data_IF_487146703124
#
_entry.id   IF_487146703124
#
_cell.length_a   1.000
_cell.length_b   1.000
_cell.length_c   1.000
_cell.angle_alpha   90.00
_cell.angle_beta   90.00
_cell.angle_gamma   90.00
#
_symmetry.space_group_name_H-M   'P 1'
#
loop_
_entity.id
_entity.type
_entity.pdbx_description
1 polymer ?
#
# COMPACT_ATOMS: atom_id res chain seq x y z
N UNK A 1 69.61 -33.83 20.39
CA UNK A 1 69.49 -32.48 19.55
C UNK A 1 69.27 -32.57 18.46
N UNK A 2 69.08 -32.37 17.61
CA UNK A 2 67.34 -31.22 17.83
C UNK A 2 66.51 -31.16 16.01
N UNK A 3 66.54 -32.22 15.95
CA UNK A 3 65.21 -32.30 14.36
C UNK A 3 64.29 -31.05 14.72
N UNK A 4 64.67 -29.57 14.58
CA UNK A 4 63.66 -29.02 14.58
C UNK A 4 63.89 -27.47 13.42
N UNK A 5 64.57 -27.50 12.26
CA UNK A 5 64.27 -26.61 11.33
C UNK A 5 63.63 -26.92 10.30
N UNK A 6 62.87 -28.32 9.66
CA UNK A 6 62.29 -28.11 8.66
C UNK A 6 60.62 -28.50 9.04
N UNK A 7 60.43 -28.81 10.18
CA UNK A 7 59.32 -28.90 10.39
C UNK A 7 58.15 -27.69 11.34
N UNK A 8 59.60 -26.62 11.50
CA UNK A 8 58.77 -24.94 11.47
C UNK A 8 58.11 -24.56 10.55
N UNK A 9 59.36 -24.56 10.02
CA UNK A 9 59.00 -23.70 8.40
C UNK A 9 57.82 -24.60 7.20
N UNK A 10 57.56 -26.00 7.21
CA UNK A 10 56.39 -26.55 7.05
C UNK A 10 55.11 -26.16 7.84
N UNK A 11 55.48 -25.56 8.72
CA UNK A 11 54.01 -25.14 9.49
C UNK A 11 53.94 -23.35 9.71
N UNK A 12 54.98 -23.04 8.81
CA UNK A 12 54.82 -21.45 8.96
C UNK A 12 54.28 -21.21 7.38
N UNK A 13 54.67 -22.11 6.56
CA UNK A 13 53.74 -22.09 5.14
C UNK A 13 52.44 -22.63 5.86
N UNK A 14 52.32 -23.76 6.04
CA UNK A 14 50.92 -24.26 5.96
C UNK A 14 50.01 -22.52 6.74
N UNK A 15 50.35 -22.14 8.14
CA UNK A 15 49.74 -21.05 8.34
C UNK A 15 49.69 -19.65 7.56
N UNK A 16 50.49 -19.20 6.66
CA UNK A 16 50.11 -18.47 5.74
C UNK A 16 48.98 -19.10 4.65
N UNK A 17 49.76 -19.83 4.24
CA UNK A 17 48.30 -20.66 2.99
C UNK A 17 47.05 -20.37 3.87
N UNK A 18 46.89 -20.69 5.00
CA UNK A 18 45.57 -20.55 6.20
C UNK A 18 44.96 -19.09 5.90
N UNK A 19 46.10 -18.40 6.14
CA UNK A 19 45.74 -16.78 6.43
C UNK A 19 45.29 -16.18 4.94
N UNK A 20 45.90 -16.72 4.02
CA UNK A 20 45.68 -16.12 2.44
C UNK A 20 44.64 -17.12 1.78
N UNK A 21 44.24 -18.32 2.27
CA UNK A 21 42.76 -19.08 1.87
C UNK A 21 41.40 -18.58 3.20
N UNK A 22 41.33 -18.12 3.84
CA UNK A 22 40.40 -17.05 4.82
C UNK A 22 40.24 -16.10 4.14
N UNK A 23 41.66 -15.20 3.78
CA UNK A 23 41.43 -13.94 3.14
C UNK A 23 40.30 -14.08 1.99
N UNK A 24 40.77 -15.05 1.15
CA UNK A 24 40.50 -14.93 -0.20
C UNK A 24 38.76 -15.68 -0.51
N UNK A 25 38.24 -16.64 0.69
CA UNK A 25 37.32 -16.91 1.33
C UNK A 25 36.19 -15.82 2.04
N UNK A 26 37.05 -14.74 2.60
CA UNK A 26 36.38 -13.82 3.00
C UNK A 26 36.17 -13.05 2.34
N UNK A 27 36.61 -12.40 1.19
CA UNK A 27 36.70 -11.55 -0.04
C UNK A 27 35.42 -12.07 -0.94
N UNK A 28 35.35 -13.21 -1.12
CA UNK A 28 34.72 -14.07 -1.78
C UNK A 28 33.25 -14.12 -0.98
N UNK A 29 33.35 -14.63 -0.14
CA UNK A 29 31.88 -14.20 0.73
C UNK A 29 31.08 -12.97 0.90
N UNK A 30 32.22 -11.66 0.61
CA UNK A 30 31.88 -10.41 0.85
C UNK A 30 31.43 -9.75 -0.90
N UNK A 31 31.62 -10.95 -2.25
CA UNK A 31 31.63 -10.38 -2.61
C UNK A 31 29.78 -10.80 -3.41
N UNK A 32 29.49 -9.84 -4.27
CA UNK A 32 28.20 -9.93 -4.79
C UNK A 32 27.64 -11.46 -5.21
N UNK A 33 28.94 -11.82 -6.02
CA UNK A 33 28.66 -13.29 -6.69
C UNK A 33 28.66 -14.66 -5.72
N UNK A 34 29.56 -14.17 -4.32
CA UNK A 34 29.27 -15.27 -3.68
C UNK A 34 27.76 -14.96 -2.97
N UNK A 35 27.38 -13.83 -2.64
CA UNK A 35 25.81 -13.48 -2.17
C UNK A 35 24.87 -13.73 -3.03
N UNK A 36 25.09 -13.81 -4.18
CA UNK A 36 23.99 -14.46 -5.27
C UNK A 36 23.84 -15.99 -5.40
N UNK A 37 24.93 -16.55 -5.16
CA UNK A 37 25.56 -18.00 -4.92
C UNK A 37 24.77 -18.69 -4.02
N UNK A 38 25.45 -18.37 -2.82
CA UNK A 38 25.07 -18.60 -1.62
C UNK A 38 23.85 -18.18 -0.87
N UNK A 39 23.12 -17.43 -1.59
CA UNK A 39 21.52 -16.82 -1.04
C UNK A 39 21.50 -16.14 -0.05
N UNK A 40 22.76 -15.85 0.87
CA UNK A 40 23.33 -14.90 2.69
C UNK A 40 22.63 -13.59 2.20
N UNK A 41 21.62 -13.41 1.89
CA UNK A 41 20.57 -12.14 1.79
C UNK A 41 19.34 -12.11 2.16
N UNK A 42 18.51 -13.23 1.60
CA UNK A 42 16.99 -13.24 1.97
C UNK A 42 16.79 -14.82 1.86
N UNK A 43 15.73 -14.88 2.79
CA UNK A 43 14.63 -16.34 3.35
C UNK A 43 13.70 -15.97 2.24
N UNK A 44 13.80 -17.07 1.13
CA UNK A 44 13.16 -17.76 0.36
C UNK A 44 13.54 -18.68 -0.71
N UNK A 45 13.86 -19.84 -0.96
CA UNK A 45 14.12 -20.72 -1.50
C UNK A 45 13.35 -20.51 -2.86
N UNK A 46 14.12 -19.99 -3.62
CA UNK A 46 13.57 -19.85 -5.36
C UNK A 46 12.49 -18.96 -5.90
N UNK A 47 13.59 -18.11 -5.83
CA UNK A 47 13.88 -16.44 -6.36
C UNK A 47 13.85 -15.79 -6.08
N UNK A 48 14.83 -14.62 -6.18
CA UNK A 48 15.65 -13.43 -5.09
C UNK A 48 14.34 -12.63 -5.21
N UNK A 49 13.95 -12.53 -4.22
CA UNK A 49 13.00 -10.85 -4.08
C UNK A 49 13.76 -10.21 -3.33
N UNK A 50 13.62 -9.18 -3.73
CA UNK A 50 14.37 -7.86 -3.02
C UNK A 50 13.25 -7.23 -2.21
N UNK A 51 13.82 -7.40 -1.07
CA UNK A 51 13.14 -6.70 0.01
C UNK A 51 13.19 -4.89 0.09
N UNK A 52 12.45 -3.94 -0.25
CA UNK A 52 13.18 -2.66 -0.38
C UNK A 52 11.92 -1.53 0.38
N UNK A 53 11.94 -0.93 0.74
CA UNK A 53 11.30 0.12 1.10
C UNK A 53 10.82 1.01 0.13
N UNK A 54 9.34 1.08 0.42
CA UNK A 54 8.61 1.32 -0.93
C UNK A 54 8.26 2.94 -1.47
N UNK A 55 8.73 3.47 -2.72
CA UNK A 55 8.58 4.93 -2.84
C UNK A 55 7.47 5.47 -2.39
N UNK A 56 6.32 4.80 -2.81
CA UNK A 56 4.99 5.79 -1.69
C UNK A 56 5.40 5.64 -0.24
N UNK A 57 5.45 6.34 0.44
CA UNK A 57 5.73 6.25 1.68
C UNK A 57 4.31 6.63 2.17
N UNK A 58 2.85 6.81 1.52
CA UNK A 58 2.00 7.15 2.58
C UNK A 58 1.26 5.46 2.66
N UNK A 59 0.76 4.55 1.79
CA UNK A 59 0.35 3.43 2.58
C UNK A 59 0.80 2.15 2.54
N UNK A 60 2.29 2.17 2.66
CA UNK A 60 3.37 0.77 2.49
C UNK A 60 4.51 1.21 3.36
N UNK A 61 5.07 0.11 3.84
CA UNK A 61 6.55 0.26 4.47
C UNK A 61 7.63 -0.88 4.54
N UNK A 62 6.88 -1.81 4.19
CA UNK A 62 7.80 -3.21 3.67
C UNK A 62 7.27 -3.70 2.19
N UNK A 63 7.97 -3.72 1.33
CA UNK A 63 7.52 -4.10 -0.08
C UNK A 63 8.51 -5.57 -0.72
N UNK A 64 8.34 -6.46 -1.36
CA UNK A 64 8.83 -7.54 -1.99
C UNK A 64 8.45 -7.76 -3.57
N UNK A 65 9.68 -7.50 -4.22
CA UNK A 65 9.38 -7.71 -5.75
C UNK A 65 10.15 -8.33 -6.38
N UNK A 66 9.47 -9.52 -7.71
CA UNK A 66 10.36 -10.23 -8.38
C UNK A 66 11.43 -9.47 -9.10
N UNK A 67 12.61 -10.05 -9.69
CA UNK A 67 13.68 -9.13 -9.95
C UNK A 67 12.79 -8.68 -11.38
N UNK A 68 12.43 -9.55 -12.20
CA UNK A 68 12.07 -8.61 -13.17
C UNK A 68 10.49 -7.52 -13.49
N UNK A 69 10.35 -7.48 -12.23
CA UNK A 69 9.37 -6.48 -11.64
C UNK A 69 7.95 -6.39 -12.11
N UNK A 70 7.61 -7.74 -12.46
CA UNK A 70 6.46 -7.93 -12.66
C UNK A 70 5.35 -8.30 -11.67
N UNK A 71 5.94 -8.93 -10.42
CA UNK A 71 5.17 -8.85 -9.41
C UNK A 71 5.37 -8.70 -8.21
N UNK A 72 4.96 -7.92 -7.37
CA UNK A 72 5.37 -7.13 -6.26
C UNK A 72 4.19 -7.60 -4.79
N UNK A 73 4.58 -7.34 -3.77
CA UNK A 73 3.64 -7.37 -2.73
C UNK A 73 4.25 -6.15 -1.57
N UNK A 74 3.88 -5.09 -1.33
CA UNK A 74 4.17 -4.36 -0.21
C UNK A 74 2.94 -4.73 0.91
N UNK A 75 3.92 -3.91 2.21
CA UNK A 75 2.75 -3.98 3.29
C UNK A 75 2.84 -3.19 3.99
N UNK A 76 1.92 -2.86 4.60
CA UNK A 76 1.96 -1.40 5.24
C UNK A 76 0.69 -1.41 6.38
N UNK A 77 0.94 -0.45 7.46
CA UNK A 77 0.04 -0.27 8.53
C UNK A 77 0.22 1.12 9.05
N UNK A 78 -0.92 1.56 9.20
CA UNK A 78 -0.97 2.96 9.54
C UNK A 78 -2.23 2.94 10.49
N UNK A 79 -2.07 3.63 11.65
CA UNK A 79 -2.40 3.85 13.23
C UNK A 79 -2.69 5.06 13.05
N UNK A 80 -4.21 5.93 13.72
CA UNK A 80 -3.96 6.67 14.62
C UNK A 80 -4.94 6.86 15.75
N UNK A 81 -4.48 7.19 16.73
CA UNK A 81 -4.89 7.45 18.16
C UNK A 81 -5.53 8.70 18.74
N UNK A 82 -6.99 8.53 19.13
CA UNK A 82 -7.56 10.25 19.90
C UNK A 82 -7.85 10.18 20.57
N UNK A 83 -7.45 11.01 21.48
CA UNK A 83 -8.51 11.21 22.93
C UNK A 83 -9.02 12.66 22.60
N UNK A 84 -10.29 12.78 23.10
CA UNK A 84 -11.28 13.33 23.00
C UNK A 84 -11.98 13.61 24.57
N UNK A 85 -12.09 15.25 24.88
CA UNK A 85 -12.79 15.46 25.84
C UNK A 85 -13.84 16.61 25.55
N UNK A 86 -15.49 16.20 25.38
CA UNK A 86 -16.44 17.03 24.98
C UNK A 86 -17.28 17.53 26.78
N UNK A 87 -17.21 18.43 26.69
CA UNK A 87 -17.96 19.42 27.41
C UNK A 87 -19.27 19.42 27.28
N UNK A 88 -20.45 19.16 28.17
CA UNK A 88 -21.61 19.02 27.61
C UNK A 88 -22.84 20.11 28.42
N UNK A 89 -21.89 21.11 28.89
CA UNK A 89 -22.79 22.16 29.37
C UNK A 89 -24.27 22.77 28.85
N UNK A 90 -24.55 22.50 27.55
CA UNK A 90 -25.24 23.17 26.90
C UNK A 90 -26.44 22.12 27.14
N UNK A 91 -26.59 20.91 26.96
CA UNK A 91 -27.31 20.08 27.66
C UNK A 91 -27.71 19.34 29.16
N UNK A 92 -28.53 20.43 29.83
CA UNK A 92 -28.84 20.06 31.38
C UNK A 92 -28.50 18.96 31.64
N UNK A 93 -29.03 17.51 31.41
CA UNK A 93 -28.67 16.29 31.16
C UNK A 93 -28.03 14.99 30.77
N UNK A 94 -26.70 16.19 30.39
CA UNK A 94 -25.79 14.59 29.70
C UNK A 94 -24.43 15.30 30.33
N UNK A 95 -23.91 14.13 31.09
CA UNK A 95 -22.56 13.96 31.79
C UNK A 95 -21.77 14.49 30.44
N UNK A 96 -20.43 15.00 30.94
CA UNK A 96 -19.18 15.53 30.21
C UNK A 96 -18.40 13.97 29.74
N UNK A 97 -18.16 13.56 28.44
CA UNK A 97 -17.73 12.74 28.31
C UNK A 97 -16.03 12.59 27.56
N UNK A 98 -15.08 11.75 28.56
CA UNK A 98 -13.37 11.72 28.12
C UNK A 98 -13.63 10.20 27.59
N UNK A 99 -12.69 10.69 26.26
CA UNK A 99 -12.49 9.01 25.56
C UNK A 99 -11.18 8.87 24.68
N UNK A 100 -11.17 7.67 24.46
CA UNK A 100 -9.62 7.42 24.03
C UNK A 100 -9.94 6.36 23.20
N UNK A 101 -9.91 6.41 21.75
CA UNK A 101 -10.30 5.48 20.81
C UNK A 101 -9.15 5.29 19.86
N UNK A 102 -9.35 4.41 19.18
CA UNK A 102 -8.40 4.13 17.94
C UNK A 102 -8.76 4.72 16.95
N UNK A 103 -9.08 5.75 16.55
CA UNK A 103 -10.17 6.51 15.47
C UNK A 103 -9.95 5.96 13.79
N UNK A 104 -8.57 5.48 13.76
CA UNK A 104 -8.37 4.58 12.37
C UNK A 104 -6.67 3.86 12.81
N UNK A 105 -7.23 2.55 12.18
CA UNK A 105 -5.78 1.12 12.02
C UNK A 105 -6.36 0.77 10.92
N UNK A 106 -4.99 0.62 10.27
CA UNK A 106 -5.46 0.02 9.07
C UNK A 106 -4.58 -1.08 8.18
N UNK A 107 -4.51 -1.99 7.78
CA UNK A 107 -3.05 -2.93 7.17
C UNK A 107 -3.74 -2.84 5.62
N UNK A 108 -2.94 -2.39 4.81
CA UNK A 108 -2.76 -2.50 3.53
C UNK A 108 -1.75 -3.53 2.71
N UNK A 109 -2.14 -3.91 1.18
CA UNK A 109 -1.54 -4.95 0.69
C UNK A 109 -1.66 -4.61 -1.04
N UNK A 110 -0.54 -4.21 -1.29
CA UNK A 110 -0.66 -3.70 -2.44
C UNK A 110 0.63 -4.54 -3.55
N UNK A 111 0.61 -4.29 -4.83
CA UNK A 111 1.61 -4.24 -5.98
C UNK A 111 0.96 -4.79 -7.51
N UNK A 112 1.97 -5.09 -7.72
CA UNK A 112 1.72 -5.96 -9.19
C UNK A 112 1.96 -7.23 -9.45
N UNK A 113 0.95 -7.16 -10.24
CA UNK A 113 0.63 -9.10 -10.67
C UNK A 113 0.41 -9.00 -12.28
N UNK A 114 1.21 -9.81 -12.85
CA UNK A 114 1.43 -10.52 -14.51
C UNK A 114 2.44 -8.91 -14.92
N UNK A 115 2.37 -8.07 -14.88
CA UNK A 115 3.11 -6.68 -15.22
C UNK A 115 2.94 -5.48 -14.12
N UNK A 116 3.89 -4.24 -14.87
CA UNK A 116 3.74 -3.33 -14.00
C UNK A 116 2.33 -2.60 -14.57
N UNK A 117 1.92 -2.79 -15.22
CA UNK A 117 0.47 -2.11 -15.96
C UNK A 117 -0.77 -2.77 -14.83
N UNK A 118 -0.79 -3.44 -14.15
CA UNK A 118 -1.81 -4.10 -13.38
C UNK A 118 -1.08 -3.78 -11.88
N UNK A 119 -2.28 -3.06 -11.66
CA UNK A 119 -1.73 -3.05 -9.71
C UNK A 119 -2.87 -3.78 -9.20
N UNK A 120 -2.68 -4.22 -7.93
CA UNK A 120 -3.65 -4.47 -6.76
C UNK A 120 -3.80 -3.98 -5.43
N UNK A 121 -4.96 -3.59 -4.95
CA UNK A 121 -4.87 -2.95 -3.24
C UNK A 121 -5.50 -3.84 -2.47
N UNK A 122 -5.58 -4.55 -1.42
CA UNK A 122 -6.69 -4.91 -0.25
C UNK A 122 -5.94 -4.20 0.43
N UNK A 123 -6.81 -3.38 1.55
CA UNK A 123 -7.16 -2.59 2.66
C UNK A 123 -8.21 -3.43 3.62
N UNK A 124 -7.56 -3.53 5.07
CA UNK A 124 -8.13 -4.22 5.83
C UNK A 124 -8.40 -2.81 7.21
N UNK A 125 -9.74 -2.46 7.52
CA UNK A 125 -9.78 -1.80 8.83
C UNK A 125 -9.43 -2.66 10.16
N UNK A 126 -8.86 -2.33 11.31
CA UNK A 126 -8.35 -3.18 12.57
C UNK A 126 -8.43 -1.92 13.17
N UNK A 127 -9.49 -1.01 13.32
CA UNK A 127 -9.90 -0.06 14.55
C UNK A 127 -10.85 -0.56 15.34
N UNK A 128 -11.31 -1.76 15.19
CA UNK A 128 -12.56 -2.66 15.97
C UNK A 128 -11.72 -3.78 16.17
N UNK A 129 -12.15 -5.01 16.98
CA UNK A 129 -11.90 -6.25 17.75
C UNK A 129 -12.27 -7.13 16.27
N UNK A 130 -13.15 -6.68 15.18
CA UNK A 130 -13.60 -6.63 13.87
C UNK A 130 -12.78 -6.94 12.89
N UNK A 131 -11.59 -7.47 12.13
CA UNK A 131 -11.28 -6.57 10.80
C UNK A 131 -12.66 -6.95 9.95
N UNK A 132 -12.36 -5.61 9.10
CA UNK A 132 -13.18 -5.38 8.00
C UNK A 132 -12.57 -5.49 6.61
N UNK A 133 -12.87 -5.92 5.55
CA UNK A 133 -12.12 -5.39 4.39
C UNK A 133 -12.60 -3.80 3.78
N UNK A 134 -11.89 -3.19 3.73
CA UNK A 134 -12.12 -2.04 3.26
C UNK A 134 -12.19 -1.20 2.37
N UNK A 135 -11.20 -1.89 1.45
CA UNK A 135 -10.65 -1.40 -0.36
C UNK A 135 -10.20 -2.57 -1.00
N UNK A 136 -10.32 -3.12 -2.14
CA UNK A 136 -10.31 -3.97 -2.82
C UNK A 136 -10.36 -4.25 -4.15
N UNK A 137 -9.85 -3.46 -5.08
CA UNK A 137 -9.72 -3.10 -6.48
C UNK A 137 -8.26 -3.51 -7.22
N UNK A 138 -8.52 -3.91 -8.59
CA UNK A 138 -7.55 -3.84 -9.87
C UNK A 138 -7.43 -2.47 -10.41
N UNK A 139 -6.46 -2.08 -10.77
CA UNK A 139 -5.77 -0.60 -11.20
C UNK A 139 -5.20 -0.76 -12.48
N UNK A 140 -6.00 -1.08 -14.14
CA UNK A 140 -5.31 -1.43 -15.10
C UNK A 140 -4.53 -0.12 -15.55
N UNK A 141 -3.53 0.08 -16.07
CA UNK A 141 -2.66 1.18 -16.80
C UNK A 141 -1.87 0.73 -18.20
N UNK A 142 -2.51 1.09 -18.96
CA UNK A 142 -1.82 0.91 -20.00
C UNK A 142 -0.74 1.27 -20.19
N UNK A 143 0.87 0.89 -20.57
CA UNK A 143 2.08 1.72 -20.31
C UNK A 143 1.92 2.86 -21.37
N UNK A 144 1.53 2.79 -22.74
CA UNK A 144 1.13 3.39 -23.46
C UNK A 144 0.76 5.05 -23.31
N UNK A 145 -0.72 4.58 -22.12
CA UNK A 145 -1.41 5.46 -21.54
C UNK A 145 -1.30 6.10 -20.33
N UNK A 146 -0.17 5.88 -20.05
CA UNK A 146 0.11 6.22 -18.81
C UNK A 146 0.23 7.65 -17.87
N UNK A 147 -0.67 8.15 -17.23
CA UNK A 147 -1.10 8.93 -16.88
C UNK A 147 -2.03 9.44 -17.54
N UNK A 148 -2.63 9.25 -18.56
CA UNK A 148 -4.03 9.31 -19.42
C UNK A 148 -5.38 8.80 -19.51
N UNK A 149 -5.11 7.65 -19.08
CA UNK A 149 -6.14 6.40 -18.83
C UNK A 149 -5.83 5.48 -18.18
N UNK A 150 -6.64 5.15 -17.46
CA UNK A 150 -6.83 3.47 -16.23
C UNK A 150 -8.32 3.07 -16.18
N UNK A 151 -8.61 1.61 -15.74
CA UNK A 151 -9.40 1.16 -15.62
C UNK A 151 -9.30 0.86 -14.07
N UNK A 152 -10.23 1.32 -13.23
CA UNK A 152 -9.80 0.75 -11.67
C UNK A 152 -11.61 -0.33 -11.55
N UNK A 153 -11.04 -1.21 -10.86
CA UNK A 153 -12.77 -2.45 -10.97
C UNK A 153 -12.47 -3.23 -9.58
N UNK A 154 -13.13 -3.17 -9.15
CA UNK A 154 -13.43 -3.51 -7.21
C UNK A 154 -14.44 -3.18 -6.44
N UNK A 155 -14.10 -2.94 -5.26
CA UNK A 155 -15.03 -2.42 -4.22
C UNK A 155 -13.95 -0.95 -3.80
N UNK A 156 -14.18 -0.03 -3.75
CA UNK A 156 -14.18 1.28 -3.66
C UNK A 156 -14.30 2.39 -3.58
N UNK A 157 -14.11 3.50 -3.19
CA UNK A 157 -14.70 4.86 -2.98
C UNK A 157 -15.09 5.38 -4.21
N UNK A 158 -16.72 5.86 -3.95
CA UNK A 158 -17.58 6.42 -5.53
C UNK A 158 -16.65 7.80 -5.66
N UNK A 159 -16.22 8.38 -6.71
CA UNK A 159 -15.14 9.38 -6.82
C UNK A 159 -16.11 10.62 -7.11
N UNK A 160 -16.88 11.03 -6.51
CA UNK A 160 -17.81 12.31 -6.52
C UNK A 160 -17.39 13.27 -5.84
N UNK A 161 -16.91 13.21 -4.15
CA UNK A 161 -16.71 13.91 -3.55
C UNK A 161 -15.31 14.35 -2.89
N UNK A 162 -14.90 15.29 -3.29
CA UNK A 162 -13.33 15.64 -3.30
C UNK A 162 -13.00 15.19 -1.75
N UNK A 163 -13.05 15.95 -0.71
CA UNK A 163 -12.43 15.44 0.43
C UNK A 163 -13.14 14.18 1.03
N UNK A 164 -14.00 13.80 0.41
CA UNK A 164 -14.05 12.29 0.71
C UNK A 164 -13.00 11.19 -0.02
N UNK A 165 -12.70 11.48 -1.10
CA UNK A 165 -11.42 10.63 -1.58
C UNK A 165 -10.40 10.97 -1.43
N UNK A 166 -9.97 12.09 -0.82
CA UNK A 166 -8.94 11.68 -0.15
C UNK A 166 -8.39 11.46 1.22
N UNK A 167 -7.58 10.13 1.45
CA UNK A 167 -7.11 10.12 2.48
C UNK A 167 -7.64 9.92 3.96
N UNK A 168 -8.12 9.53 4.53
CA UNK A 168 -8.59 10.23 6.33
C UNK A 168 -7.19 10.34 7.05
N UNK A 169 -5.95 9.87 6.58
CA UNK A 169 -4.60 9.73 6.96
C UNK A 169 -3.90 11.17 6.70
N UNK A 170 -4.52 12.13 5.42
CA UNK A 170 -3.86 13.27 4.81
C UNK A 170 -5.16 14.19 5.32
N UNK A 171 -5.99 14.06 6.09
CA UNK A 171 -7.15 15.44 6.36
C UNK A 171 -6.06 16.43 7.17
N UNK A 172 -6.60 17.48 6.92
CA UNK A 172 -5.55 18.73 7.52
C UNK A 172 -6.33 18.88 9.10
N UNK A 173 -7.88 18.70 9.05
CA UNK A 173 -8.41 18.26 10.45
C UNK A 173 -8.88 16.61 10.79
N UNK A 174 -8.57 16.54 12.42
CA UNK A 174 -8.99 15.42 12.53
C UNK A 174 -10.16 14.68 12.14
N UNK A 175 -10.78 15.14 11.63
CA UNK A 175 -12.16 14.54 10.66
C UNK A 175 -12.58 15.47 9.47
N UNK A 176 -13.72 14.81 8.55
CA UNK A 176 -14.27 15.52 7.84
C UNK A 176 -15.31 16.44 7.85
N UNK A 177 -15.73 17.76 6.88
CA UNK A 177 -16.65 18.25 7.30
C UNK A 177 -18.01 17.64 7.51
N UNK A 178 -18.81 18.25 8.15
CA UNK A 178 -20.58 17.73 8.17
C UNK A 178 -20.92 17.48 6.68
N UNK A 179 -20.51 18.46 6.05
CA UNK A 179 -21.40 18.10 4.77
C UNK A 179 -20.68 17.08 3.69
N UNK A 180 -19.09 16.96 3.94
CA UNK A 180 -18.60 15.44 3.45
C UNK A 180 -19.26 14.73 4.20
N UNK A 181 -19.46 14.50 5.10
CA UNK A 181 -20.03 13.34 5.87
C UNK A 181 -21.82 13.17 5.73
N UNK A 182 -22.24 13.85 5.62
CA UNK A 182 -24.01 13.09 5.18
C UNK A 182 -23.71 13.14 3.76
N UNK A 183 -23.05 13.88 2.66
CA UNK A 183 -23.12 13.94 1.72
C UNK A 183 -22.27 12.93 0.77
N UNK A 184 -21.72 12.07 1.28
CA UNK A 184 -20.98 11.33 0.69
C UNK A 184 -21.74 10.20 0.15
N UNK A 185 -20.91 9.96 -1.18
CA UNK A 185 -21.02 7.88 -1.31
C UNK A 185 -20.15 7.92 -1.23
N UNK A 186 -20.45 6.69 0.03
CA UNK A 186 -18.99 5.95 0.08
C UNK A 186 -18.35 4.89 -0.41
N UNK A 187 -18.48 3.72 -0.76
CA UNK A 187 -17.91 2.77 -1.03
C UNK A 187 -18.49 1.53 -1.70
N UNK A 188 -18.97 1.20 -2.74
CA UNK A 188 -19.63 0.27 -4.05
C UNK A 188 -18.36 -0.51 -4.88
N UNK A 189 -19.06 -1.94 -5.34
CA UNK A 189 -19.03 -2.51 -6.32
C UNK A 189 -18.86 -1.65 -7.48
N UNK A 190 -18.23 -1.40 -8.34
CA UNK A 190 -17.93 -0.85 -9.60
C UNK A 190 -16.41 -0.74 -10.42
N UNK A 191 -16.84 -0.44 -11.52
CA UNK A 191 -15.69 0.33 -12.70
C UNK A 191 -15.55 1.37 -13.08
N UNK A 192 -14.24 2.00 -12.76
CA UNK A 192 -14.10 3.54 -13.23
C UNK A 192 -12.93 3.60 -14.25
N UNK A 193 -13.44 4.66 -15.07
CA UNK A 193 -12.61 4.79 -16.50
C UNK A 193 -11.54 6.13 -15.47
N UNK A 194 -10.71 6.11 -15.70
CA UNK A 194 -9.90 7.57 -14.88
C UNK A 194 -9.10 7.93 -16.05
N UNK A 195 -8.58 9.18 -15.89
CA UNK A 195 -7.41 9.92 -16.57
C UNK A 195 -7.15 11.12 -16.00
N UNK A 196 -5.88 11.17 -16.37
CA UNK A 196 -5.04 12.64 -15.70
C UNK A 196 -4.27 13.53 -17.02
N UNK A 197 -4.83 13.52 -18.31
CA UNK A 197 -4.16 14.35 -19.42
C UNK A 197 -3.92 15.30 -19.07
N UNK A 198 -2.50 16.23 -19.78
CA UNK A 198 -2.50 17.26 -20.20
C UNK A 198 -1.45 17.29 -19.23
N UNK A 199 -0.42 16.06 -18.43
CA UNK A 199 0.01 16.82 -17.08
C UNK A 199 -0.36 16.67 -16.18
N UNK A 200 -1.48 16.16 -16.27
CA UNK A 200 -2.63 16.28 -14.90
C UNK A 200 -3.16 17.40 -14.88
N UNK A 201 -2.84 18.53 -16.02
CA UNK A 201 -3.99 19.73 -15.94
C UNK A 201 -5.41 19.43 -15.74
N UNK A 202 -6.19 18.10 -15.83
CA UNK A 202 -7.17 17.77 -16.36
C UNK A 202 -7.30 16.09 -15.68
N UNK A 203 -8.33 16.55 -14.71
CA UNK A 203 -8.63 14.95 -13.85
C UNK A 203 -10.29 14.69 -14.29
N UNK A 204 -10.27 13.66 -15.09
CA UNK A 204 -11.32 13.00 -14.84
C UNK A 204 -12.20 11.45 -14.68
N UNK A 205 -13.45 11.44 -14.11
CA UNK A 205 -14.07 9.99 -13.33
C UNK A 205 -15.22 9.58 -14.70
N UNK A 206 -15.51 8.71 -15.01
CA UNK A 206 -16.51 7.83 -15.84
C UNK A 206 -16.62 6.62 -15.08
N UNK A 207 -17.50 6.55 -14.03
CA UNK A 207 -17.82 5.28 -13.31
C UNK A 207 -19.18 4.59 -13.34
N UNK A 208 -19.56 4.10 -13.20
CA UNK A 208 -20.51 2.88 -13.13
C UNK A 208 -20.56 1.66 -11.34
N UNK A 209 -21.15 2.05 -10.92
CA UNK A 209 -21.60 1.07 -9.39
C UNK A 209 -22.59 0.29 -9.16
N UNK A 210 -22.56 -0.53 -8.71
CA UNK A 210 -24.41 -0.82 -8.24
C UNK A 210 -25.19 -0.42 -8.18
N UNK A 211 -24.82 0.69 -7.10
CA UNK A 211 -25.63 1.38 -6.58
C UNK A 211 -26.53 0.88 -5.02
N UNK A 212 -26.12 -0.12 -4.65
CA UNK A 212 -26.44 -0.71 -3.10
C UNK A 212 -26.07 0.15 -2.03
N UNK A 213 -24.59 0.47 -2.03
CA UNK A 213 -24.15 0.86 -0.87
C UNK A 213 -23.21 0.46 -0.28
N UNK A 214 -22.69 0.53 0.87
CA UNK A 214 -21.82 0.18 1.90
C UNK A 214 -22.67 -0.72 2.86
N UNK A 215 -22.46 -2.06 3.04
CA UNK A 215 -22.91 -2.67 4.28
C UNK A 215 -21.78 -3.72 4.71
N UNK A 216 -21.12 -3.26 6.09
CA UNK A 216 -20.19 -4.18 6.58
C UNK A 216 -20.59 -5.19 7.34
N UNK A 217 -22.00 -5.74 7.53
CA UNK A 217 -22.03 -6.87 7.85
C UNK A 217 -21.74 -7.97 6.81
N UNK A 218 -21.47 -7.56 5.14
CA UNK A 218 -21.56 -8.79 4.76
C UNK A 218 -20.62 -8.43 3.37
N UNK A 219 -19.16 -9.08 4.02
CA UNK A 219 -18.19 -8.61 2.87
C UNK A 219 -18.13 -9.59 1.71
N UNK A 220 -18.97 -10.66 1.41
CA UNK A 220 -18.48 -11.81 0.28
C UNK A 220 -20.13 -11.89 -0.26
N UNK A 221 -20.75 -10.46 -0.77
CA UNK A 221 -21.69 -10.95 -1.49
C UNK A 221 -23.24 -11.55 -1.43
N UNK A 222 -24.22 -10.73 -0.85
CA UNK A 222 -25.07 -10.88 -0.31
C UNK A 222 -26.39 -9.70 -0.20
N UNK A 223 -25.85 -8.93 -0.54
CA UNK A 223 -26.68 -7.36 -0.68
C UNK A 223 -27.16 -7.83 -2.53
N UNK A 224 -27.76 -8.56 -2.77
CA UNK A 224 -27.94 -8.32 -4.46
C UNK A 224 -28.91 -6.90 -4.88
N UNK A 225 -28.45 -6.28 -6.01
CA UNK A 225 -28.71 -5.13 -5.99
C UNK A 225 -30.72 -5.13 -7.06
N UNK A 226 -31.23 -5.35 -5.78
CA UNK A 226 -32.58 -5.83 -5.99
C UNK A 226 -33.50 -4.96 -6.69
N UNK A 227 -33.35 -3.76 -7.05
CA UNK A 227 -34.18 -2.31 -7.72
C UNK A 227 -33.40 -3.07 -8.74
N UNK A 228 -32.57 -2.91 -9.31
CA UNK A 228 -31.36 -2.94 -10.58
C UNK A 228 -31.05 -1.59 -11.08
N UNK A 229 -30.93 -1.20 -9.66
CA UNK A 229 -30.65 0.69 -10.47
C UNK A 229 -28.93 1.01 -9.82
N UNK A 230 -28.43 0.87 -10.71
CA UNK A 230 -27.07 1.34 -11.07
C UNK A 230 -26.77 2.92 -10.99
N UNK A 231 -25.91 3.23 -10.00
CA UNK A 231 -24.87 4.68 -9.41
C UNK A 231 -24.24 5.01 -10.77
N UNK A 232 -24.22 5.79 -11.54
CA UNK A 232 -23.52 6.58 -12.18
C UNK A 232 -22.33 7.74 -12.32
N UNK A 233 -21.80 8.27 -12.04
CA UNK A 233 -20.84 9.22 -11.44
C UNK A 233 -19.77 9.33 -12.32
N UNK A 234 -19.83 10.61 -13.48
CA UNK A 234 -19.18 12.04 -13.86
C UNK A 234 -19.16 12.85 -13.00
N UNK A 235 -17.46 12.67 -13.17
CA UNK A 235 -16.35 14.15 -12.28
C UNK A 235 -15.37 14.35 -13.43
N UNK A 236 -15.15 15.72 -13.50
CA UNK A 236 -14.20 16.40 -13.93
C UNK A 236 -13.63 17.35 -13.12
N UNK A 237 -11.89 17.99 -13.23
CA UNK A 237 -11.37 18.45 -12.75
C UNK A 237 -10.30 19.49 -13.09
N UNK A 238 -10.24 20.45 -12.96
CA UNK A 238 -9.10 21.59 -13.54
C UNK A 238 -8.09 22.15 -13.18
N UNK A 239 -7.12 21.78 -13.06
CA UNK A 239 -5.93 21.99 -12.03
C UNK A 239 -5.10 23.75 -12.93
N UNK A 240 -5.31 24.45 -12.67
CA UNK A 240 -4.30 25.87 -13.92
C UNK A 240 -3.08 25.73 -13.14
N UNK A 241 -2.58 25.59 -12.18
CA UNK A 241 -1.31 26.02 -11.14
C UNK A 241 -0.38 24.65 -11.58
N UNK A 242 -1.08 23.67 -10.59
CA UNK A 242 -0.09 22.18 -10.46
C UNK A 242 -1.19 21.37 -11.17
N UNK A 243 -0.38 20.64 -12.25
CA UNK A 243 -0.85 19.14 -12.48
C UNK A 243 -1.34 18.53 -10.79
N UNK A 244 -2.34 17.61 -11.51
CA UNK A 244 -3.03 16.78 -10.29
C UNK A 244 -2.12 15.69 -9.83
N UNK A 245 -2.01 16.24 -8.22
CA UNK A 245 -1.46 14.96 -7.58
C UNK A 245 -2.23 13.33 -7.72
N UNK A 246 -1.28 12.35 -8.21
CA UNK A 246 -1.80 10.37 -8.50
C UNK A 246 -2.95 11.06 -7.17
N UNK A 247 -4.33 10.47 -7.37
CA UNK A 247 -5.26 10.34 -6.33
C UNK A 247 -4.65 8.56 -6.07
N UNK A 248 -4.42 8.72 -4.68
CA UNK A 248 -4.22 6.97 -4.30
C UNK A 248 -5.21 6.31 -3.10
#
# INVERSE_FOLDING_TARGET
>A
MSEKPVTVAKEEIKEEMKQEVKQEVGNYLASNEAREKLGLGVLGKNEPVNGYFTPDKGKSSIGFQTRDGNYSLNIGFRSQMRFTYKDRDEDFDENDVTDIDLRRARLCFNGNIYSKELFYNVELDADSFEANLRDYYLWWTPAAAEGAFSVKGGYFKVPANRQWNSSGFYLLLQDRSIASDNFKQDRDYGIDLYGQPFDGHLEYHAAVFRGAGQNNAKMFGKDENNDNELMYVLAARYYPFDGAMPTI
#
